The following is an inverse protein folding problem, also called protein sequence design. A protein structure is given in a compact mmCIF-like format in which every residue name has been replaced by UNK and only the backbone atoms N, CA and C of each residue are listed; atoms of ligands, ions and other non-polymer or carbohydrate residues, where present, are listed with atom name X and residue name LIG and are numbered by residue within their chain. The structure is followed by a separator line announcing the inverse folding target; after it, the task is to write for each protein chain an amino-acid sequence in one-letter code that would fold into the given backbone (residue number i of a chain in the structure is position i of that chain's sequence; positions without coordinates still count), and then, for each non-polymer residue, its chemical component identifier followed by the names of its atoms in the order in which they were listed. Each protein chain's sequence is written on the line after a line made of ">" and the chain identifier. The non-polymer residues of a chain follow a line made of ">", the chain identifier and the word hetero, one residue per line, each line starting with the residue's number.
data_IF_596072898560
#
_entry.id   IF_596072898560
#
_cell.length_a   1.000
_cell.length_b   1.000
_cell.length_c   1.000
_cell.angle_alpha   90.00
_cell.angle_beta   90.00
_cell.angle_gamma   90.00
#
_symmetry.space_group_name_H-M   'P 1'
#
loop_
_entity.id
_entity.type
_entity.pdbx_description
1 polymer ?
#
# COMPACT_ATOMS: atom_id res chain seq x y z
N UNK A 1 -35.88 -10.95 -72.89
CA UNK A 1 -34.78 -10.40 -71.32
C UNK A 1 -33.56 -11.06 -71.45
N UNK A 2 -32.81 -10.47 -70.70
CA UNK A 2 -31.32 -10.68 -70.32
C UNK A 2 -30.87 -11.56 -71.16
N UNK A 3 -29.17 -11.54 -70.99
CA UNK A 3 -28.13 -10.33 -70.48
C UNK A 3 -26.72 -10.75 -71.05
N UNK A 4 -25.75 -10.20 -71.23
CA UNK A 4 -24.36 -10.28 -71.81
C UNK A 4 -23.87 -11.42 -70.73
N UNK A 5 -22.22 -12.16 -71.11
CA UNK A 5 -21.26 -11.24 -70.09
C UNK A 5 -20.24 -11.78 -71.08
N UNK A 6 -18.83 -11.24 -71.02
CA UNK A 6 -17.61 -11.00 -71.34
C UNK A 6 -16.17 -11.74 -70.21
N UNK A 7 -15.53 -11.72 -70.73
CA UNK A 7 -14.44 -11.38 -69.66
C UNK A 7 -13.18 -12.70 -69.93
N UNK A 8 -12.06 -11.39 -70.56
CA UNK A 8 -10.60 -12.17 -70.76
C UNK A 8 -9.64 -12.77 -69.15
N UNK A 9 -8.58 -13.51 -68.92
CA UNK A 9 -7.53 -13.92 -68.13
C UNK A 9 -6.56 -12.91 -68.01
N UNK A 10 -6.36 -12.71 -67.07
CA UNK A 10 -4.89 -11.79 -66.43
C UNK A 10 -4.47 -12.46 -65.18
N UNK A 11 -3.37 -13.00 -65.54
CA UNK A 11 -2.39 -13.73 -64.00
C UNK A 11 -1.56 -12.71 -63.76
N UNK A 12 -1.75 -12.46 -62.17
CA UNK A 12 -0.55 -11.74 -61.42
C UNK A 12 -1.05 -11.72 -59.94
N UNK A 13 -0.32 -11.82 -58.62
CA UNK A 13 0.85 -12.56 -58.47
C UNK A 13 1.04 -12.70 -57.01
N UNK A 14 1.65 -13.45 -56.76
CA UNK A 14 1.56 -13.65 -55.12
C UNK A 14 2.43 -12.95 -54.51
N UNK A 15 1.40 -12.31 -53.01
CA UNK A 15 2.37 -11.70 -52.42
C UNK A 15 1.07 -11.76 -50.80
N UNK A 16 1.17 -13.01 -50.28
CA UNK A 16 0.39 -12.99 -49.09
C UNK A 16 1.30 -11.85 -47.85
N UNK A 17 0.94 -10.42 -47.96
CA UNK A 17 1.05 -10.09 -46.83
C UNK A 17 0.86 -9.84 -45.46
N UNK A 18 2.09 -10.37 -44.70
CA UNK A 18 2.21 -10.89 -43.66
C UNK A 18 1.66 -9.30 -42.97
N UNK A 19 0.74 -9.48 -42.38
CA UNK A 19 -0.14 -8.29 -41.55
C UNK A 19 0.87 -8.27 -40.11
N UNK A 20 1.89 -7.34 -40.41
CA UNK A 20 2.68 -7.05 -39.10
C UNK A 20 1.25 -6.40 -38.35
N UNK A 21 1.12 -6.88 -37.43
CA UNK A 21 -0.01 -6.42 -36.21
C UNK A 21 0.20 -4.63 -36.17
N UNK A 22 -0.67 -3.82 -36.79
CA UNK A 22 -0.53 -2.01 -36.86
C UNK A 22 -0.92 -1.54 -35.48
N UNK A 23 0.15 -1.32 -35.08
CA UNK A 23 0.22 -0.66 -34.00
C UNK A 23 -0.44 0.57 -33.83
N UNK A 24 -1.92 0.31 -32.93
CA UNK A 24 -2.89 1.65 -33.36
C UNK A 24 -2.24 2.63 -33.28
N UNK A 25 -2.70 3.60 -34.05
CA UNK A 25 -1.92 4.62 -34.23
C UNK A 25 -1.76 5.78 -32.85
N UNK A 26 -0.30 6.05 -32.87
CA UNK A 26 -0.08 7.15 -31.41
C UNK A 26 -1.13 8.05 -31.32
N UNK A 27 -1.72 8.83 -32.35
CA UNK A 27 -2.72 9.57 -31.66
C UNK A 27 -3.57 8.81 -31.67
N UNK A 28 -4.48 7.39 -31.61
CA UNK A 28 -5.60 7.46 -31.34
C UNK A 28 -5.27 6.76 -30.05
N UNK A 29 -3.70 6.42 -29.47
CA UNK A 29 -3.67 6.06 -28.22
C UNK A 29 -3.29 7.16 -27.18
N UNK A 30 -2.77 8.32 -27.63
CA UNK A 30 -3.00 9.52 -27.04
C UNK A 30 -4.43 10.57 -27.04
N UNK A 31 -5.36 10.24 -27.94
CA UNK A 31 -6.91 10.61 -27.80
C UNK A 31 -7.43 9.87 -26.36
N UNK A 32 -7.03 8.24 -26.95
CA UNK A 32 -7.71 7.16 -25.95
C UNK A 32 -7.45 7.75 -23.84
N UNK A 33 -5.86 8.05 -24.01
CA UNK A 33 -5.40 8.69 -22.84
C UNK A 33 -5.96 9.92 -22.23
N UNK A 34 -5.92 10.74 -23.37
CA UNK A 34 -6.78 11.84 -22.65
C UNK A 34 -7.99 11.62 -22.92
N UNK A 35 -8.78 10.99 -23.06
CA UNK A 35 -10.34 10.94 -22.49
C UNK A 35 -10.16 10.33 -21.39
N UNK A 36 -9.46 9.51 -21.29
CA UNK A 36 -9.10 8.53 -19.73
C UNK A 36 -9.07 9.63 -18.84
N UNK A 37 -8.09 10.57 -19.01
CA UNK A 37 -7.53 11.52 -17.84
C UNK A 37 -8.68 12.41 -17.75
N UNK A 38 -9.62 12.46 -18.87
CA UNK A 38 -10.57 13.41 -18.25
C UNK A 38 -11.78 13.10 -17.85
N UNK A 39 -11.89 11.68 -17.71
CA UNK A 39 -12.70 10.67 -16.83
C UNK A 39 -12.34 10.34 -15.62
N UNK A 40 -10.90 10.15 -15.43
CA UNK A 40 -10.27 10.17 -14.65
C UNK A 40 -10.19 11.13 -13.17
N UNK A 41 -10.35 12.41 -13.75
CA UNK A 41 -10.29 13.91 -13.15
C UNK A 41 -12.12 14.25 -12.70
N UNK A 42 -12.46 13.48 -13.57
CA UNK A 42 -14.09 13.74 -12.96
C UNK A 42 -14.43 12.61 -11.99
N UNK A 43 -13.98 11.88 -11.72
CA UNK A 43 -13.64 10.24 -10.55
C UNK A 43 -14.04 10.83 -9.30
N UNK A 44 -13.93 12.30 -8.80
CA UNK A 44 -13.83 12.44 -7.52
C UNK A 44 -15.67 13.10 -7.30
N UNK A 45 -15.90 13.62 -8.43
CA UNK A 45 -17.17 14.73 -8.24
C UNK A 45 -18.63 13.61 -8.81
N UNK A 46 -17.92 12.31 -9.43
CA UNK A 46 -19.03 12.13 -10.55
C UNK A 46 -19.61 10.56 -9.88
N UNK A 47 -21.22 10.65 -9.83
CA UNK A 47 -21.33 9.81 -9.27
C UNK A 47 -22.32 8.56 -9.85
N UNK A 48 -21.59 8.36 -11.13
CA UNK A 48 -21.63 7.51 -12.40
C UNK A 48 -21.82 6.36 -12.09
N UNK A 49 -22.28 5.43 -12.24
CA UNK A 49 -22.28 3.56 -11.82
C UNK A 49 -20.79 2.79 -12.53
N UNK A 50 -20.27 3.95 -13.51
CA UNK A 50 -19.09 3.43 -14.08
C UNK A 50 -17.63 3.81 -13.31
N UNK A 51 -17.73 4.92 -12.26
CA UNK A 51 -17.16 4.81 -11.51
C UNK A 51 -16.45 4.00 -9.92
N UNK A 52 -17.54 3.61 -10.35
CA UNK A 52 -17.98 3.07 -8.47
C UNK A 52 -16.73 1.65 -8.78
N UNK A 53 -16.51 1.11 -9.47
CA UNK A 53 -15.60 -0.08 -9.24
C UNK A 53 -13.97 0.58 -9.46
N UNK A 54 -13.47 1.94 -9.72
CA UNK A 54 -12.64 2.11 -9.37
C UNK A 54 -12.43 3.03 -8.22
N UNK A 55 -13.35 3.62 -7.77
CA UNK A 55 -13.44 4.21 -6.36
C UNK A 55 -13.33 2.62 -5.45
N UNK A 56 -14.59 2.19 -5.19
CA UNK A 56 -13.91 1.24 -4.29
C UNK A 56 -12.74 0.19 -4.47
N UNK A 57 -11.87 0.53 -5.85
CA UNK A 57 -10.50 -0.19 -5.52
C UNK A 57 -9.68 0.92 -4.82
N UNK A 58 -9.79 2.23 -5.08
CA UNK A 58 -8.93 3.21 -4.42
C UNK A 58 -9.12 3.16 -2.88
N UNK A 59 -10.50 3.17 -2.70
CA UNK A 59 -11.10 2.71 -0.81
C UNK A 59 -10.22 1.50 -0.34
N UNK A 60 -9.95 0.49 -1.45
CA UNK A 60 -9.93 -0.68 -0.87
C UNK A 60 -8.01 -0.64 -0.47
N UNK A 61 -7.47 -0.10 -1.68
CA UNK A 61 -6.17 0.00 -1.70
C UNK A 61 -5.58 0.77 -0.26
N UNK A 62 -6.57 1.74 -0.39
CA UNK A 62 -6.17 3.38 1.09
C UNK A 62 -6.00 2.18 2.07
N UNK A 63 -7.22 1.31 2.45
CA UNK A 63 -7.62 0.49 3.66
C UNK A 63 -6.79 -0.10 3.94
N UNK A 64 -5.83 -0.86 2.55
CA UNK A 64 -5.13 -1.88 3.00
C UNK A 64 -3.31 -1.11 3.23
N UNK A 65 -3.24 -0.28 2.35
CA UNK A 65 -2.06 0.88 2.73
C UNK A 65 -1.89 1.44 4.31
N UNK A 66 -3.20 2.16 4.36
CA UNK A 66 -3.03 2.18 6.54
C UNK A 66 -2.98 1.04 7.28
N UNK A 67 -3.56 -0.20 6.60
CA UNK A 67 -3.46 -1.48 7.68
C UNK A 67 -1.90 -1.72 7.94
N UNK A 68 -1.21 -1.74 6.34
CA UNK A 68 0.19 -2.13 6.78
C UNK A 68 0.45 -0.87 7.18
N UNK A 69 0.57 0.52 7.19
CA UNK A 69 1.12 1.17 7.77
C UNK A 69 1.15 1.59 9.33
N UNK A 70 0.05 0.93 9.96
CA UNK A 70 -0.60 1.00 11.46
C UNK A 70 0.64 -0.71 11.91
N UNK A 71 0.95 -2.00 11.39
CA UNK A 71 1.43 -2.62 11.18
C UNK A 71 2.43 -2.27 11.60
N UNK A 72 3.52 -1.64 10.59
CA UNK A 72 4.67 -1.33 10.84
C UNK A 72 5.25 -0.09 11.98
N UNK A 73 4.37 1.03 11.77
CA UNK A 73 4.06 1.25 13.22
C UNK A 73 4.30 0.94 14.44
N UNK A 74 3.67 -0.22 14.55
CA UNK A 74 3.36 -1.08 15.91
C UNK A 74 4.93 -1.69 16.04
N UNK A 75 5.03 -2.54 15.17
CA UNK A 75 6.68 -3.30 15.10
C UNK A 75 7.32 -2.12 15.51
N UNK A 76 7.47 -0.74 14.97
CA UNK A 76 8.69 -0.08 15.47
C UNK A 76 8.66 0.47 16.59
N UNK A 77 7.17 0.47 17.26
CA UNK A 77 7.35 0.92 18.84
C UNK A 77 7.34 -0.46 19.72
N UNK A 78 7.17 -1.73 19.39
CA UNK A 78 7.29 -2.64 20.19
C UNK A 78 9.33 -2.52 20.04
N UNK A 79 9.75 -2.25 18.84
CA UNK A 79 11.62 -2.32 19.14
C UNK A 79 11.68 -1.33 19.94
N UNK A 80 11.37 -0.27 19.66
CA UNK A 80 11.58 0.92 20.54
C UNK A 80 11.31 0.49 22.22
N UNK A 81 10.46 -0.22 22.34
CA UNK A 81 10.11 -0.45 23.73
C UNK A 81 10.96 -1.43 24.49
N UNK A 82 11.63 -2.38 23.43
CA UNK A 82 12.42 -3.64 23.88
C UNK A 82 14.05 -2.70 24.16
N UNK A 83 14.31 -1.93 23.51
CA UNK A 83 15.21 -1.17 23.50
C UNK A 83 15.32 -0.48 24.41
N UNK A 84 14.70 0.19 25.47
CA UNK A 84 14.23 1.02 26.03
C UNK A 84 14.53 -0.16 27.69
N UNK A 85 14.10 -1.15 27.51
CA UNK A 85 13.74 -2.51 28.51
C UNK A 85 15.56 -2.41 28.32
N UNK A 86 16.03 -2.93 27.55
CA UNK A 86 17.19 -3.65 27.23
C UNK A 86 18.47 -2.45 28.05
N UNK A 87 17.90 -1.07 27.72
CA UNK A 87 18.97 0.15 28.29
C UNK A 87 18.72 0.08 29.80
N UNK A 88 17.32 0.06 30.44
CA UNK A 88 17.01 -0.30 31.79
C UNK A 88 17.30 -1.55 32.46
N UNK A 89 17.49 -2.78 31.82
CA UNK A 89 18.16 -3.76 32.06
C UNK A 89 20.09 -3.96 32.25
N UNK A 90 20.22 -2.94 31.15
CA UNK A 90 21.78 -2.59 31.72
C UNK A 90 22.33 -2.21 32.93
N UNK A 91 21.72 -0.69 33.04
CA UNK A 91 21.56 0.38 34.11
C UNK A 91 21.30 -0.55 35.17
N UNK A 92 20.77 -1.67 35.81
CA UNK A 92 20.34 -2.42 36.64
C UNK A 92 21.62 -3.28 37.05
N UNK A 93 21.90 -3.62 35.99
CA UNK A 93 23.18 -4.68 36.06
C UNK A 93 24.54 -3.75 36.20
N UNK A 94 24.51 -2.80 36.35
CA UNK A 94 25.31 -1.74 36.75
C UNK A 94 25.50 -1.42 37.98
N UNK A 95 24.31 -0.70 38.62
CA UNK A 95 23.95 -0.66 39.75
C UNK A 95 24.48 -1.98 40.44
N UNK A 96 24.11 -2.89 40.02
CA UNK A 96 24.66 -4.42 41.05
C UNK A 96 25.69 -4.18 40.72
N UNK A 97 26.64 -3.96 39.82
CA UNK A 97 27.98 -4.07 40.07
C UNK A 97 28.96 -3.08 40.68
N UNK A 98 28.04 -2.18 41.23
CA UNK A 98 29.07 -1.13 41.86
C UNK A 98 29.51 -1.35 43.21
N UNK A 99 31.09 -1.18 43.02
CA UNK A 99 31.75 -1.55 44.43
C UNK A 99 31.29 -0.95 45.67
N UNK A 100 30.88 -1.58 46.54
CA UNK A 100 30.07 -0.69 48.00
C UNK A 100 30.95 -0.90 48.87
N UNK A 101 32.65 -1.06 48.64
CA UNK A 101 33.44 -1.01 49.65
C UNK A 101 33.75 0.47 50.38
N UNK A 102 33.20 0.29 51.21
CA UNK A 102 33.28 1.74 52.51
C UNK A 102 32.51 2.74 52.17
N UNK A 103 31.14 2.10 51.49
CA UNK A 103 29.88 2.90 51.95
C UNK A 103 29.45 3.04 53.05
N UNK A 104 29.04 4.34 53.12
CA UNK A 104 27.88 4.59 54.79
C UNK A 104 27.02 3.67 54.75
N UNK A 105 26.25 3.37 55.93
CA UNK A 105 24.99 3.16 55.62
C UNK A 105 23.73 3.84 54.71
N UNK A 106 23.94 5.20 54.34
CA UNK A 106 23.35 6.10 54.03
C UNK A 106 23.23 6.25 52.34
N UNK A 107 24.35 5.76 51.80
CA UNK A 107 25.45 5.59 50.67
C UNK A 107 24.64 3.97 50.34
N UNK A 108 24.38 3.09 50.67
CA UNK A 108 23.90 1.34 50.67
C UNK A 108 22.08 2.04 50.31
N UNK A 109 21.67 2.63 51.38
CA UNK A 109 20.23 3.09 51.44
C UNK A 109 20.12 3.73 49.76
N UNK A 110 20.83 5.05 49.70
CA UNK A 110 20.59 5.17 48.36
C UNK A 110 20.64 4.59 47.10
N UNK A 111 21.89 3.79 47.16
CA UNK A 111 21.86 2.64 45.69
C UNK A 111 20.89 1.55 45.95
N UNK A 112 20.37 1.03 47.10
CA UNK A 112 19.05 0.08 47.26
C UNK A 112 17.91 0.72 46.51
N UNK A 113 17.43 2.38 46.77
CA UNK A 113 16.53 3.06 46.37
C UNK A 113 16.56 3.31 45.00
N UNK A 114 18.18 3.14 44.24
CA UNK A 114 17.85 3.75 42.84
C UNK A 114 17.73 2.20 42.27
N UNK A 115 18.21 1.00 42.87
CA UNK A 115 18.08 0.21 42.14
C UNK A 115 16.67 -1.13 42.27
N UNK A 116 15.72 -0.12 43.23
CA UNK A 116 14.27 -0.81 43.24
C UNK A 116 13.30 0.22 42.40
N UNK A 117 13.88 2.22 41.97
CA UNK A 117 13.47 2.32 41.06
C UNK A 117 13.64 2.01 39.82
N UNK A 118 14.88 1.66 39.19
CA UNK A 118 14.75 1.13 37.88
C UNK A 118 14.53 0.15 38.05
N UNK A 119 14.67 -0.97 38.60
CA UNK A 119 13.12 -2.73 38.57
C UNK A 119 11.97 -2.02 38.68
N UNK A 120 11.31 -1.09 39.22
CA UNK A 120 9.72 -0.94 39.31
C UNK A 120 10.10 0.06 37.79
N UNK A 121 10.72 0.58 36.96
CA UNK A 121 10.98 1.16 35.46
C UNK A 121 10.90 -0.21 34.50
N UNK A 122 11.41 -1.27 35.13
CA UNK A 122 11.20 -2.35 34.28
C UNK A 122 9.91 -2.72 34.09
N UNK A 123 9.42 -3.46 35.08
CA UNK A 123 7.94 -4.00 35.45
C UNK A 123 7.23 -3.16 34.53
N UNK A 124 7.51 -1.78 35.15
CA UNK A 124 6.37 -0.93 33.70
C UNK A 124 6.94 -0.81 32.64
N UNK A 125 8.02 -0.86 31.96
CA UNK A 125 8.44 -0.78 30.92
C UNK A 125 7.87 -2.77 29.91
N UNK A 126 7.72 -3.55 30.25
CA UNK A 126 7.48 -5.15 30.61
C UNK A 126 5.63 -5.18 30.34
N UNK A 127 5.14 -4.21 31.10
CA UNK A 127 3.49 -4.03 30.96
C UNK A 127 3.33 -3.40 30.03
N UNK A 128 4.13 -2.24 29.30
CA UNK A 128 4.11 -1.57 27.78
C UNK A 128 4.46 -2.72 26.69
N UNK A 129 5.10 -3.56 26.64
CA UNK A 129 5.97 -4.05 25.96
C UNK A 129 4.44 -5.52 25.33
N UNK A 130 4.11 -5.63 26.40
CA UNK A 130 2.86 -6.95 26.98
C UNK A 130 1.87 -5.75 25.78
N UNK A 131 1.48 -4.82 26.03
CA UNK A 131 0.28 -4.26 25.31
C UNK A 131 0.95 -3.85 23.83
N UNK A 132 1.99 -3.42 23.51
CA UNK A 132 2.70 -3.38 22.51
C UNK A 132 2.52 -4.76 21.26
N UNK A 133 2.68 -5.96 22.31
CA UNK A 133 2.52 -6.78 21.39
C UNK A 133 1.31 -7.46 20.69
N UNK A 134 0.23 -6.99 21.53
CA UNK A 134 -1.01 -7.08 21.35
C UNK A 134 -1.16 -6.46 20.59
N UNK A 135 -0.86 -4.97 20.62
CA UNK A 135 -1.18 -4.01 19.28
C UNK A 135 -0.88 -4.58 17.88
N UNK A 136 0.33 -5.38 18.09
CA UNK A 136 0.79 -5.57 16.63
C UNK A 136 0.25 -6.62 15.92
N UNK A 137 -0.51 -7.13 17.20
CA UNK A 137 -0.60 -8.75 16.83
C UNK A 137 -2.69 -8.39 16.28
N UNK A 138 -3.08 -7.16 16.68
CA UNK A 138 -4.36 -6.67 16.03
C UNK A 138 -4.25 -5.87 14.77
N UNK A 139 -3.20 -5.41 14.50
CA UNK A 139 -2.54 -4.48 13.83
C UNK A 139 -2.46 -5.86 12.35
N UNK A 140 -1.82 -6.72 12.84
CA UNK A 140 -1.73 -7.76 11.46
C UNK A 140 -2.91 -8.20 11.68
N UNK A 141 -3.88 -8.72 12.29
CA UNK A 141 -5.30 -8.99 11.78
C UNK A 141 -6.10 -8.17 10.85
N UNK A 142 -5.45 -6.62 11.04
CA UNK A 142 -6.19 -5.67 10.16
C UNK A 142 -5.39 -6.08 8.64
N UNK A 143 -4.58 -5.52 8.74
CA UNK A 143 -3.59 -6.00 7.47
C UNK A 143 -3.95 -7.12 6.60
N UNK A 144 -4.06 -8.24 7.46
CA UNK A 144 -4.67 -9.69 7.10
C UNK A 144 -6.09 -9.47 6.15
N UNK A 145 -7.16 -9.04 6.95
CA UNK A 145 -8.17 -8.09 6.67
C UNK A 145 -8.47 -7.09 5.57
N UNK A 146 -7.94 -6.21 5.64
CA UNK A 146 -7.54 -4.87 4.29
C UNK A 146 -6.56 -5.35 3.32
N UNK A 147 -6.95 -6.75 2.64
CA UNK A 147 -6.49 -7.29 1.05
C UNK A 147 -6.53 -6.21 0.15
N UNK A 148 -4.95 -5.90 -0.19
CA UNK A 148 -5.11 -5.07 -1.63
C UNK A 148 -5.34 -5.56 -2.30
N UNK A 149 -6.33 -4.64 -3.65
CA UNK A 149 -6.44 -5.36 -4.44
C UNK A 149 -5.39 -5.29 -5.36
N UNK A 150 -5.65 -6.58 -6.23
CA UNK A 150 -4.95 -6.34 -7.55
C UNK A 150 -4.95 -5.83 -8.78
N UNK A 151 -3.91 -5.99 -10.02
CA UNK A 151 -3.98 -5.52 -11.22
C UNK A 151 -5.26 -6.19 -11.85
N UNK A 152 -5.73 -7.37 -11.71
CA UNK A 152 -6.86 -8.02 -12.54
C UNK A 152 -7.96 -7.43 -11.82
N UNK A 153 -8.43 -7.19 -10.83
CA UNK A 153 -9.51 -6.15 -10.05
C UNK A 153 -9.48 -4.58 -11.03
N UNK A 154 -8.22 -3.95 -11.15
CA UNK A 154 -7.99 -2.57 -11.77
C UNK A 154 -8.08 -3.22 -13.27
N UNK A 155 -7.73 -3.77 -13.93
CA UNK A 155 -8.23 -4.05 -15.08
C UNK A 155 -9.93 -4.35 -15.25
N UNK A 156 -10.16 -5.57 -14.63
CA UNK A 156 -12.07 -5.21 -14.73
C UNK A 156 -12.76 -4.03 -13.87
N UNK A 157 -12.01 -3.16 -13.43
CA UNK A 157 -12.62 -1.84 -12.97
C UNK A 157 -12.49 -0.90 -14.36
N UNK A 158 -11.33 -0.77 -14.73
CA UNK A 158 -10.89 -0.27 -16.31
C UNK A 158 -11.85 -0.22 -17.61
N UNK A 159 -12.48 -1.19 -17.05
CA UNK A 159 -12.47 -2.15 -18.93
C UNK A 159 -14.33 -1.81 -18.68
N UNK A 160 -14.90 -1.84 -17.28
CA UNK A 160 -15.86 -1.77 -16.66
C UNK A 160 -16.49 -0.06 -17.56
N UNK A 161 -15.16 0.96 -17.27
CA UNK A 161 -15.52 2.13 -17.16
C UNK A 161 -15.05 2.61 -18.80
N UNK A 162 -14.37 1.54 -19.61
CA UNK A 162 -13.46 2.03 -20.85
C UNK A 162 -14.38 1.75 -21.96
N UNK A 163 -15.37 2.61 -22.72
CA UNK A 163 -15.68 2.14 -24.06
C UNK A 163 -15.20 1.68 -24.89
N UNK A 164 -13.80 1.38 -24.77
CA UNK A 164 -12.77 1.07 -26.17
C UNK A 164 -11.60 -0.24 -24.99
N UNK A 165 -11.64 -1.10 -25.69
CA UNK A 165 -10.47 -1.94 -24.98
C UNK A 165 -9.55 -1.46 -23.91
N UNK A 166 -8.83 -2.16 -22.83
CA UNK A 166 -7.80 -1.83 -22.12
C UNK A 166 -6.75 -2.27 -22.57
N UNK A 167 -5.14 -1.79 -22.64
CA UNK A 167 -4.56 -2.21 -22.82
C UNK A 167 -3.18 -2.05 -22.08
N UNK A 168 -2.34 -2.49 -21.98
CA UNK A 168 -1.36 -2.75 -20.98
C UNK A 168 -0.74 -1.05 -20.44
N UNK A 169 -0.97 -0.63 -21.55
CA UNK A 169 -0.18 1.19 -21.77
C UNK A 169 -1.28 2.23 -20.59
N UNK A 170 -2.32 1.80 -20.87
CA UNK A 170 -3.02 2.24 -20.37
C UNK A 170 -3.41 1.91 -19.22
N UNK A 171 -3.43 0.43 -18.42
CA UNK A 171 -3.05 0.08 -17.31
C UNK A 171 -2.03 0.90 -16.46
N UNK A 172 -1.10 1.01 -17.17
CA UNK A 172 0.17 1.39 -16.10
C UNK A 172 -0.11 3.05 -15.83
N UNK A 173 -0.57 3.48 -17.15
CA UNK A 173 -0.75 4.91 -16.98
C UNK A 173 -2.45 5.57 -15.78
N UNK A 174 -2.94 4.51 -15.54
CA UNK A 174 -4.00 4.31 -14.46
C UNK A 174 -3.67 4.00 -13.11
N UNK A 175 -2.53 3.22 -13.16
CA UNK A 175 -1.36 3.13 -11.68
C UNK A 175 -0.97 3.40 -11.35
N UNK A 176 -0.64 4.85 -12.51
CA UNK A 176 0.14 6.48 -11.61
C UNK A 176 -0.45 7.22 -11.17
N UNK A 177 -1.82 7.21 -12.08
CA UNK A 177 -3.12 8.16 -11.55
C UNK A 177 -3.66 8.01 -10.34
N UNK A 178 -3.80 6.83 -9.95
CA UNK A 178 -4.52 5.84 -9.36
C UNK A 178 -4.00 6.40 -7.67
N UNK A 179 -2.44 6.22 -7.66
CA UNK A 179 -1.29 5.83 -6.82
C UNK A 179 -1.68 7.75 -5.63
N UNK A 180 -1.55 8.59 -6.25
CA UNK A 180 -1.96 9.70 -5.83
C UNK A 180 -3.05 9.40 -4.88
N UNK A 181 -4.07 9.09 -5.89
CA UNK A 181 -5.59 8.99 -5.20
C UNK A 181 -5.83 7.94 -3.91
N UNK A 182 -4.64 7.14 -3.79
CA UNK A 182 -4.90 6.22 -2.83
C UNK A 182 -4.40 6.94 -1.81
N UNK A 183 -2.64 7.66 -1.86
CA UNK A 183 -2.30 8.17 -0.81
C UNK A 183 -3.51 9.19 -0.10
N UNK A 184 -4.16 10.40 -1.40
CA UNK A 184 -4.83 10.92 -0.55
C UNK A 184 -6.00 10.59 0.38
N UNK A 185 -6.57 8.77 -0.33
CA UNK A 185 -8.00 8.50 0.25
C UNK A 185 -7.13 7.82 2.02
N UNK A 186 -5.62 7.62 1.57
CA UNK A 186 -5.18 7.27 3.01
C UNK A 186 -5.29 7.94 3.94
N UNK A 187 -4.51 9.25 3.53
CA UNK A 187 -4.32 10.65 4.06
C UNK A 187 -5.59 10.74 5.00
N UNK A 188 -7.00 10.59 3.87
CA UNK A 188 -8.22 11.26 4.68
C UNK A 188 -8.63 10.19 6.04
N UNK A 189 -8.67 8.84 5.79
CA UNK A 189 -9.02 8.23 6.32
C UNK A 189 -8.29 7.36 7.68
N UNK A 190 -6.53 8.21 7.97
CA UNK A 190 -5.52 8.22 8.83
C UNK A 190 -5.82 9.32 9.52
N UNK A 191 -6.75 10.52 9.77
CA UNK A 191 -6.94 11.52 10.79
C UNK A 191 -7.32 10.74 11.79
N UNK A 192 -6.72 11.07 13.05
CA UNK A 192 -7.78 10.55 14.57
C UNK A 192 -8.29 10.76 14.61
#
# INVERSE_FOLDING_TARGET
>A
MAKADDTTDETTDDTVAAATPKEKNIHAKLGRLNSLQRNINAYMNSKSKKFASIQAYVTQAAAAQNAQAKLDAANAQLAADQATLAGLTTQLADLNATDTTGFTPEQQAALDAQIADVQSQIDAQNTTITGDTQAVADAQAAADAAVAPDDASLDAALQDMANKPVDQEVTDWAKGVLADKIDQAAAATSTP
#
